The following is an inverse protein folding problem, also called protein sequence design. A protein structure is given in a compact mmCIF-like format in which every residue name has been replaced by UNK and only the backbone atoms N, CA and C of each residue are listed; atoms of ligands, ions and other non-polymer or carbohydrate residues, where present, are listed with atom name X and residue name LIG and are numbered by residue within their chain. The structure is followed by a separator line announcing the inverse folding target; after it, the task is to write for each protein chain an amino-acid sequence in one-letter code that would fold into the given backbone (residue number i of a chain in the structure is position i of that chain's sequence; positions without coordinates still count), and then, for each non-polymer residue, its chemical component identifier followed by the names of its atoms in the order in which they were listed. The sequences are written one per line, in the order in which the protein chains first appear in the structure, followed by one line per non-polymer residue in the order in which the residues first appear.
data_IF_128940483625
#
_entry.id   IF_128940483625
#
_cell.length_a   1.000
_cell.length_b   1.000
_cell.length_c   1.000
_cell.angle_alpha   90.00
_cell.angle_beta   90.00
_cell.angle_gamma   90.00
#
_symmetry.space_group_name_H-M   'P 1'
#
loop_
_entity.id
_entity.type
_entity.pdbx_description
1 polymer ?
#
# COMPACT_ATOMS: atom_id res chain seq x y z
N UNK A 1 -14.10 9.39 2.93
CA UNK A 1 -14.14 9.55 4.51
C UNK A 1 -12.80 8.87 4.66
N UNK A 2 -12.08 9.74 5.46
CA UNK A 2 -11.11 8.56 6.45
C UNK A 2 -11.15 7.86 7.20
N UNK A 3 -11.08 6.49 6.61
CA UNK A 3 -10.60 5.27 7.70
C UNK A 3 -9.87 5.27 8.98
N UNK A 4 -10.56 5.51 10.17
CA UNK A 4 -9.83 5.66 11.37
C UNK A 4 -9.05 4.51 11.52
N UNK A 5 -7.86 4.66 11.75
CA UNK A 5 -7.02 3.26 12.01
C UNK A 5 -7.27 2.13 12.52
N UNK A 6 -8.24 2.46 13.71
CA UNK A 6 -8.91 1.05 14.41
C UNK A 6 -10.31 0.12 13.43
N UNK A 7 -10.62 1.32 12.17
CA UNK A 7 -11.93 0.64 11.32
C UNK A 7 -11.01 0.24 10.21
N UNK A 8 -10.07 0.00 10.01
CA UNK A 8 -9.36 -0.54 9.09
C UNK A 8 -8.25 -2.19 8.97
N UNK A 9 -8.39 -2.33 10.18
CA UNK A 9 -7.80 -3.73 10.77
C UNK A 9 -9.41 -4.64 10.80
N UNK A 10 -11.08 -3.47 11.25
CA UNK A 10 -12.23 -4.64 11.06
C UNK A 10 -12.37 -4.86 9.54
N UNK A 11 -11.92 -3.73 8.74
CA UNK A 11 -12.79 -3.84 7.31
C UNK A 11 -11.53 -5.26 6.57
N UNK A 12 -10.41 -5.52 7.10
CA UNK A 12 -9.51 -6.49 6.60
C UNK A 12 -10.54 -7.66 6.80
N UNK A 13 -11.14 -8.15 7.68
CA UNK A 13 -11.81 -8.93 8.34
C UNK A 13 -13.01 -9.32 7.19
N UNK A 14 -13.64 -8.38 6.59
CA UNK A 14 -14.37 -8.82 5.72
C UNK A 14 -14.19 -8.07 4.32
N UNK A 15 -12.91 -7.39 3.86
CA UNK A 15 -12.94 -7.70 2.47
C UNK A 15 -10.93 -7.74 2.68
N UNK A 16 -10.31 -9.01 2.91
CA UNK A 16 -9.36 -9.42 2.82
C UNK A 16 -8.29 -9.41 1.90
N UNK A 17 -9.04 -9.09 0.31
CA UNK A 17 -8.24 -8.86 -0.95
C UNK A 17 -7.81 -8.09 -1.27
N UNK A 18 -6.50 -7.96 -1.60
CA UNK A 18 -5.36 -6.24 -2.23
C UNK A 18 -5.26 -6.71 -3.52
N UNK A 19 -5.33 -6.04 -4.63
CA UNK A 19 -4.56 -5.74 -5.54
C UNK A 19 -2.92 -4.80 -5.53
N UNK A 20 -1.81 -5.57 -5.71
CA UNK A 20 -1.36 -5.01 -5.96
C UNK A 20 -0.63 -4.65 -7.10
N UNK A 21 -0.51 -3.65 -7.62
CA UNK A 21 -0.07 -2.79 -9.21
C UNK A 21 1.16 -2.43 -9.02
N UNK A 22 1.95 -2.59 -9.94
CA UNK A 22 3.72 -2.52 -10.13
C UNK A 22 3.10 -1.81 -11.69
N UNK A 23 2.79 -0.32 -11.62
CA UNK A 23 3.57 0.54 -12.92
C UNK A 23 4.73 0.56 -13.51
N UNK A 24 4.69 -0.15 -14.90
CA UNK A 24 5.57 -0.01 -15.62
C UNK A 24 5.78 1.72 -16.08
N UNK A 25 7.30 2.10 -16.20
CA UNK A 25 7.47 3.90 -16.80
C UNK A 25 6.91 4.17 -18.10
N UNK A 26 6.04 3.14 -18.65
CA UNK A 26 5.92 3.38 -20.20
C UNK A 26 4.10 4.13 -20.14
N UNK A 27 3.51 3.38 -18.64
CA UNK A 27 2.23 4.11 -18.22
C UNK A 27 2.47 5.76 -18.25
N UNK A 28 3.03 5.88 -17.93
CA UNK A 28 3.50 7.58 -17.25
C UNK A 28 3.41 8.67 -18.70
N UNK A 29 4.29 7.94 -20.08
CA UNK A 29 4.16 8.92 -21.17
C UNK A 29 3.45 8.23 -22.14
N UNK A 30 2.58 7.00 -22.03
CA UNK A 30 2.15 6.47 -23.79
C UNK A 30 0.41 5.92 -22.88
N UNK A 31 -0.16 7.22 -23.58
CA UNK A 31 -1.84 7.48 -23.45
C UNK A 31 -2.51 6.42 -23.63
N UNK A 32 -2.33 5.14 -25.04
CA UNK A 32 -2.58 3.98 -25.14
C UNK A 32 -2.45 3.20 -24.11
N UNK A 33 -2.05 2.99 -23.52
CA UNK A 33 -1.05 2.00 -22.19
C UNK A 33 -1.81 2.59 -20.84
N UNK A 34 -1.97 3.87 -20.70
CA UNK A 34 -2.99 4.61 -19.72
C UNK A 34 -4.22 3.79 -20.25
N UNK A 35 -4.87 4.30 -21.34
CA UNK A 35 -6.41 4.09 -21.10
C UNK A 35 -6.33 2.81 -21.22
N UNK A 36 -6.04 1.88 -21.80
CA UNK A 36 -6.03 0.42 -21.45
C UNK A 36 -6.14 -0.22 -19.54
N UNK A 37 -5.20 0.17 -19.28
CA UNK A 37 -5.39 0.16 -17.60
C UNK A 37 -6.25 0.86 -16.91
N UNK A 38 -6.87 1.98 -17.21
CA UNK A 38 -7.68 2.36 -16.90
C UNK A 38 -9.06 1.57 -17.25
N UNK A 39 -9.56 1.02 -18.44
CA UNK A 39 -10.25 0.30 -18.84
C UNK A 39 -10.96 -1.12 -17.77
N UNK A 40 -9.34 -1.62 -17.99
CA UNK A 40 -9.24 -2.95 -16.93
C UNK A 40 -9.34 -2.84 -15.97
N UNK A 41 -8.73 -1.73 -14.93
CA UNK A 41 -8.53 -1.55 -13.78
C UNK A 41 -10.76 -1.29 -13.31
N UNK A 42 -11.27 -0.58 -14.40
CA UNK A 42 -12.92 0.09 -14.23
C UNK A 42 -13.86 -1.11 -14.71
N UNK A 43 -12.97 -2.30 -15.21
CA UNK A 43 -13.63 -4.23 -15.33
C UNK A 43 -13.53 -4.74 -13.79
N UNK A 44 -12.37 -4.25 -13.28
CA UNK A 44 -12.02 -4.92 -12.06
C UNK A 44 -12.89 -4.51 -10.73
N UNK A 45 -12.96 -2.79 -10.54
CA UNK A 45 -14.10 -2.45 -9.93
C UNK A 45 -15.67 -3.02 -10.01
N UNK A 46 -15.79 -2.76 -11.38
CA UNK A 46 -17.44 -3.23 -11.75
C UNK A 46 -17.22 -4.93 -11.26
N UNK A 47 -16.66 -5.63 -11.21
CA UNK A 47 -16.36 -6.69 -10.47
C UNK A 47 -16.55 -7.01 -8.49
N UNK A 48 -16.05 -5.96 -8.21
CA UNK A 48 -16.08 -5.89 -6.98
C UNK A 48 -14.62 -5.63 -6.52
N UNK A 49 -13.81 -5.60 -6.78
CA UNK A 49 -12.46 -4.87 -6.59
C UNK A 49 -12.68 -3.96 -5.75
N UNK A 50 -12.38 -3.80 -4.27
CA UNK A 50 -12.32 -2.84 -3.33
C UNK A 50 -11.23 -2.32 -3.03
N UNK A 51 -9.87 -2.89 -2.94
CA UNK A 51 -9.01 -2.50 -2.32
C UNK A 51 -7.79 -2.30 -3.36
N UNK A 52 -6.71 -1.74 -3.40
CA UNK A 52 -5.73 -1.49 -4.19
C UNK A 52 -4.74 -0.98 -3.86
N UNK A 53 -3.16 -1.60 -4.05
CA UNK A 53 -1.95 -1.02 -3.64
C UNK A 53 -1.34 -0.23 -4.73
N UNK A 54 -0.74 0.83 -4.87
CA UNK A 54 0.04 1.32 -6.40
C UNK A 54 1.61 1.48 -5.68
N UNK A 55 2.44 0.96 -6.24
CA UNK A 55 3.69 0.47 -5.88
C UNK A 55 4.23 1.87 -6.07
N UNK A 56 4.61 2.81 -5.31
CA UNK A 56 5.33 4.18 -5.02
C UNK A 56 6.92 3.86 -6.40
N UNK A 57 7.12 5.14 -7.06
CA UNK A 57 8.41 5.32 -8.09
C UNK A 57 8.40 6.68 -7.73
N UNK A 58 9.71 6.63 -8.26
CA UNK A 58 10.26 8.15 -8.00
C UNK A 58 10.00 9.05 -9.27
N UNK A 59 9.24 8.28 -10.07
CA UNK A 59 8.69 9.05 -11.25
C UNK A 59 7.73 10.37 -11.37
N UNK A 60 8.25 11.45 -11.67
CA UNK A 60 7.82 12.90 -11.28
C UNK A 60 6.32 12.89 -11.85
N UNK A 61 5.60 12.10 -12.40
CA UNK A 61 4.64 11.99 -12.75
C UNK A 61 3.66 10.96 -11.78
N UNK A 62 4.28 10.23 -10.98
CA UNK A 62 3.42 8.99 -10.20
C UNK A 62 2.48 9.39 -9.48
N UNK A 63 2.49 10.71 -8.71
CA UNK A 63 1.08 11.93 -8.12
C UNK A 63 -0.43 11.73 -9.02
N UNK A 64 0.54 12.47 -10.09
CA UNK A 64 -0.66 12.66 -11.22
C UNK A 64 -1.61 11.37 -11.58
N UNK A 65 -0.17 10.15 -12.11
CA UNK A 65 -1.26 8.88 -12.13
C UNK A 65 -2.01 8.10 -11.03
N UNK A 66 -1.78 8.52 -9.91
CA UNK A 66 -2.12 7.81 -8.67
C UNK A 66 -3.23 8.90 -8.37
N UNK A 67 -3.59 10.31 -8.45
CA UNK A 67 -4.59 11.07 -8.09
C UNK A 67 -5.58 10.83 -9.53
N UNK A 68 -5.46 10.50 -10.40
CA UNK A 68 -6.11 10.13 -11.48
C UNK A 68 -7.20 8.92 -11.21
N UNK A 69 -6.47 7.98 -10.47
CA UNK A 69 -7.14 6.54 -10.38
C UNK A 69 -7.84 6.89 -9.06
N UNK A 70 -7.33 7.96 -8.07
CA UNK A 70 -8.39 8.11 -7.00
C UNK A 70 -9.75 8.78 -7.59
N UNK A 71 -9.69 9.64 -8.54
CA UNK A 71 -10.67 10.60 -9.14
C UNK A 71 -11.90 9.56 -9.92
N UNK A 72 -11.41 9.08 -10.67
CA UNK A 72 -11.55 8.08 -11.46
C UNK A 72 -12.37 7.10 -10.82
N UNK A 73 -11.89 6.55 -9.70
CA UNK A 73 -12.49 5.11 -8.99
C UNK A 73 -12.42 5.99 -7.26
N UNK A 74 -13.25 6.91 -6.80
CA UNK A 74 -13.23 7.28 -5.49
C UNK A 74 -13.99 6.03 -4.28
N UNK A 75 -14.50 4.98 -4.95
CA UNK A 75 -15.10 3.92 -4.02
C UNK A 75 -14.36 3.23 -3.56
N UNK A 76 -13.02 3.03 -4.07
CA UNK A 76 -11.86 2.42 -3.91
C UNK A 76 -11.10 2.71 -2.58
N UNK A 77 -10.16 1.73 -1.84
CA UNK A 77 -10.05 2.08 -1.01
C UNK A 77 -8.31 1.91 -1.74
N UNK A 78 -7.69 2.98 -1.78
CA UNK A 78 -6.31 3.28 -2.85
C UNK A 78 -5.22 3.76 -1.68
N UNK A 79 -4.09 2.74 -1.41
CA UNK A 79 -3.21 2.80 -0.52
C UNK A 79 -1.87 2.83 -1.77
N UNK A 80 -0.91 2.92 -1.48
CA UNK A 80 0.51 3.14 -1.85
C UNK A 80 1.44 2.04 -1.18
N UNK A 81 1.96 1.19 -2.24
CA UNK A 81 2.91 -0.52 -1.64
C UNK A 81 4.55 0.72 -2.16
N UNK A 82 5.30 -0.27 -1.48
CA UNK A 82 6.79 -0.19 -1.73
C UNK A 82 7.57 0.93 -1.00
N UNK A 83 6.79 1.18 0.24
CA UNK A 83 7.69 2.34 0.58
C UNK A 83 9.06 1.98 1.24
N UNK A 84 9.76 2.99 1.19
CA UNK A 84 11.13 3.15 1.58
C UNK A 84 12.10 4.20 2.00
N UNK A 85 11.01 5.50 2.07
CA UNK A 85 11.61 6.47 2.16
C UNK A 85 10.58 7.50 2.97
N UNK A 86 10.89 8.78 3.31
CA UNK A 86 9.90 9.78 3.46
C UNK A 86 9.24 10.54 2.44
N UNK A 87 9.89 10.48 1.63
CA UNK A 87 9.50 11.41 0.37
C UNK A 87 8.12 10.52 -0.33
N UNK A 88 8.25 9.14 -0.28
CA UNK A 88 6.68 8.05 -0.71
C UNK A 88 5.75 7.81 0.10
N UNK A 89 6.13 8.57 1.85
CA UNK A 89 5.16 8.87 2.41
C UNK A 89 4.30 10.37 2.21
N UNK A 90 5.04 11.12 2.13
CA UNK A 90 4.56 12.74 1.59
C UNK A 90 3.74 12.86 0.45
N UNK A 91 4.58 12.00 -0.73
CA UNK A 91 3.56 11.92 -1.41
C UNK A 91 2.28 10.81 -1.15
N UNK A 92 1.90 9.77 -0.41
CA UNK A 92 0.91 9.00 -0.37
C UNK A 92 -0.04 10.73 0.31
N UNK A 93 0.56 11.18 1.54
CA UNK A 93 -0.41 11.81 2.22
C UNK A 93 -0.66 13.02 1.02
N UNK A 94 -0.35 13.56 0.46
CA UNK A 94 -0.36 14.70 -0.48
C UNK A 94 -1.88 14.10 -1.53
N UNK A 95 -1.47 12.75 -1.99
CA UNK A 95 -2.75 12.38 -2.43
C UNK A 95 -4.16 12.37 -1.83
N UNK A 96 -3.27 12.28 -0.29
CA UNK A 96 -4.73 11.66 0.63
C UNK A 96 -5.06 9.92 0.04
N UNK A 97 -3.73 9.11 0.21
CA UNK A 97 -3.97 7.91 0.16
C UNK A 97 -4.82 7.39 1.56
N UNK A 98 -5.08 6.15 1.47
CA UNK A 98 -5.72 5.58 3.06
C UNK A 98 -5.05 4.89 3.80
N UNK A 99 -3.84 4.57 3.28
CA UNK A 99 -2.84 3.67 3.94
C UNK A 99 -1.78 3.77 2.98
N UNK A 100 -0.27 3.28 3.33
CA UNK A 100 0.35 2.77 2.58
C UNK A 100 0.95 1.41 3.14
N UNK A 101 2.27 0.68 2.45
CA UNK A 101 2.74 -0.65 3.07
C UNK A 101 4.27 -0.21 2.50
N UNK A 102 5.30 -0.30 3.64
CA UNK A 102 6.49 -0.51 3.26
C UNK A 102 6.92 -1.87 2.72
N UNK A 103 8.00 -1.60 2.03
CA UNK A 103 9.08 -2.63 1.87
C UNK A 103 9.78 -3.76 2.21
N UNK A 104 10.23 -2.96 3.39
CA UNK A 104 10.83 -3.71 4.77
C UNK A 104 10.47 -2.92 5.95
N UNK A 105 10.90 -3.68 6.92
CA UNK A 105 10.93 -2.70 8.32
C UNK A 105 11.81 -1.65 8.56
N UNK A 106 11.35 -0.78 8.73
CA UNK A 106 12.06 0.97 8.98
C UNK A 106 10.87 1.14 9.96
N UNK A 107 12.24 1.09 11.24
CA UNK A 107 11.27 1.75 12.58
C UNK A 107 11.09 3.01 12.54
N UNK A 108 12.29 4.20 12.03
CA UNK A 108 12.47 5.71 11.76
C UNK A 108 11.27 5.97 10.74
N UNK A 109 11.59 5.20 9.64
CA UNK A 109 10.34 5.33 8.81
C UNK A 109 8.64 4.95 8.91
N UNK A 110 8.53 4.23 10.30
CA UNK A 110 7.11 3.98 11.09
C UNK A 110 6.75 5.30 12.13
N UNK A 111 7.90 5.63 12.80
CA UNK A 111 7.68 6.68 13.61
C UNK A 111 7.55 7.65 12.91
N UNK A 112 8.13 7.79 11.30
CA UNK A 112 7.91 9.23 11.01
C UNK A 112 6.24 9.44 10.36
N UNK A 113 5.97 8.41 10.13
CA UNK A 113 4.27 8.12 9.60
C UNK A 113 3.53 8.17 10.92
N UNK A 114 3.69 7.69 11.64
CA UNK A 114 3.15 7.35 13.19
C UNK A 114 2.55 9.05 13.48
N UNK A 115 4.11 9.88 13.07
CA UNK A 115 3.93 11.36 13.71
C UNK A 115 3.32 12.29 12.73
N UNK A 116 3.13 11.79 11.82
CA UNK A 116 1.78 12.06 10.75
C UNK A 116 0.33 12.08 10.83
N UNK A 117 -0.14 10.95 11.39
CA UNK A 117 -1.20 10.16 12.00
C UNK A 117 -1.44 9.63 10.58
N UNK A 118 -0.51 8.74 9.85
CA UNK A 118 -0.90 8.18 8.59
C UNK A 118 -0.64 6.56 9.08
N UNK A 119 -1.46 5.90 8.23
CA UNK A 119 -1.55 4.34 8.55
C UNK A 119 -0.16 3.71 7.85
N UNK A 120 1.15 3.49 8.27
CA UNK A 120 1.85 2.79 7.36
C UNK A 120 1.82 1.33 8.03
N UNK A 121 1.51 0.51 7.22
CA UNK A 121 2.01 -1.34 7.10
C UNK A 121 2.98 -1.67 7.17
N UNK A 122 3.67 -2.27 7.97
CA UNK A 122 5.26 -2.81 7.78
C UNK A 122 4.85 -4.31 7.14
N UNK A 123 6.45 -4.16 5.86
CA UNK A 123 6.38 -5.31 5.85
C UNK A 123 7.53 -5.95 6.60
N UNK A 124 7.37 -7.23 7.07
CA UNK A 124 8.03 -7.88 7.93
C UNK A 124 9.00 -8.99 7.27
N UNK A 125 10.28 -9.42 7.48
CA UNK A 125 10.72 -10.78 6.60
C UNK A 125 11.54 -11.44 7.78
N UNK A 126 11.44 -11.13 9.01
CA UNK A 126 11.85 -12.06 9.92
C UNK A 126 11.72 -11.72 11.57
N UNK A 127 11.61 -12.57 12.78
CA UNK A 127 11.57 -12.56 13.43
C UNK A 127 11.78 -11.12 14.53
N UNK A 128 12.94 -10.70 14.13
CA UNK A 128 13.48 -9.08 15.00
C UNK A 128 12.51 -8.15 14.06
N UNK A 129 12.34 -8.59 13.08
CA UNK A 129 11.47 -6.70 12.74
C UNK A 129 9.71 -6.92 12.97
N UNK A 130 9.55 -8.25 13.13
CA UNK A 130 8.34 -8.91 13.57
C UNK A 130 7.74 -8.30 15.51
N UNK A 131 8.90 -8.59 16.05
CA UNK A 131 9.34 -7.88 17.97
C UNK A 131 8.99 -6.40 17.92
N UNK A 132 10.40 -5.78 16.92
CA UNK A 132 10.53 -4.53 16.89
C UNK A 132 8.58 -3.76 16.86
N UNK A 133 8.30 -4.63 15.72
CA UNK A 133 6.47 -4.20 15.28
C UNK A 133 5.81 -4.32 16.46
N UNK A 134 5.83 -5.54 16.78
CA UNK A 134 5.14 -5.96 18.07
C UNK A 134 4.89 -4.52 19.25
N UNK A 135 6.38 -4.64 19.68
CA UNK A 135 6.88 -3.55 20.39
C UNK A 135 6.44 -2.06 20.33
N UNK A 136 6.26 -1.73 18.93
CA UNK A 136 5.68 -0.10 18.54
C UNK A 136 4.36 -0.26 18.22
N UNK A 137 3.33 -1.60 18.65
CA UNK A 137 1.71 -1.43 18.83
C UNK A 137 1.17 -1.67 17.30
N UNK A 138 2.53 -2.46 16.38
CA UNK A 138 1.71 -2.44 14.97
C UNK A 138 0.17 -3.23 15.11
N UNK A 139 -0.58 -3.03 14.56
CA UNK A 139 -1.84 -3.64 14.47
C UNK A 139 -2.02 -4.74 13.12
N UNK A 140 -1.63 -4.39 12.50
CA UNK A 140 -1.33 -4.86 10.91
C UNK A 140 0.12 -4.92 10.45
N UNK A 141 0.44 -6.07 9.81
CA UNK A 141 1.99 -6.56 9.40
C UNK A 141 1.41 -6.82 7.98
N UNK A 142 2.42 -6.88 7.46
CA UNK A 142 2.50 -7.52 5.95
C UNK A 142 3.97 -8.28 5.71
N UNK A 143 3.83 -9.64 5.64
CA UNK A 143 4.93 -10.74 5.52
C UNK A 143 5.32 -10.97 4.11
N UNK A 144 6.59 -10.44 4.50
CA UNK A 144 6.95 -9.97 2.84
C UNK A 144 8.71 -10.29 3.05
N UNK A 145 9.28 -10.93 1.97
CA UNK A 145 9.05 -12.02 0.74
C UNK A 145 8.70 -13.14 1.80
N UNK A 146 7.85 -13.64 1.04
CA UNK A 146 8.02 -15.29 1.17
C UNK A 146 8.48 -15.94 0.44
N UNK A 147 9.28 -16.53 0.19
CA UNK A 147 10.33 -17.18 -0.34
C UNK A 147 10.30 -18.52 -0.66
N UNK A 148 9.57 -19.42 0.70
CA UNK A 148 9.32 -20.68 0.69
C UNK A 148 7.77 -20.89 1.71
N UNK A 149 7.48 -21.85 2.03
CA UNK A 149 6.50 -22.65 2.98
C UNK A 149 7.61 -22.37 4.58
N UNK A 150 8.45 -22.97 4.18
CA UNK A 150 9.63 -22.94 5.76
C UNK A 150 9.86 -21.35 6.22
N UNK A 151 9.86 -20.73 5.41
CA UNK A 151 10.16 -19.36 5.70
C UNK A 151 9.33 -18.25 6.15
N UNK A 152 7.86 -19.21 5.89
CA UNK A 152 6.95 -18.33 6.74
C UNK A 152 6.60 -19.08 8.13
N UNK A 153 6.27 -20.06 8.14
CA UNK A 153 6.30 -21.37 9.59
C UNK A 153 7.20 -20.51 9.96
N UNK A 154 8.72 -20.00 10.40
CA UNK A 154 9.54 -19.45 11.32
C UNK A 154 9.35 -18.24 11.76
N UNK A 155 8.48 -17.41 10.68
CA UNK A 155 7.59 -16.05 11.60
C UNK A 155 6.87 -16.45 12.46
N UNK A 156 5.97 -17.70 12.28
CA UNK A 156 4.44 -17.96 12.68
C UNK A 156 4.55 -18.05 14.19
N UNK A 157 5.97 -19.40 14.16
CA UNK A 157 6.09 -20.28 15.32
C UNK A 157 7.04 -19.82 15.94
#
# INVERSE_FOLDING_TARGET
MSIKKDSFSEYLKIESFFLLIKPEDNIYSNTSIRNSFFEELGSLVKLGLKNIEISWSNNEKWLDFVSEIKLNFPQINLGSASIVNKQSIEDSLKIGLNFSMMKFWDKDLFNYAKSKNYLLIPGIKNLKDLEEAINLNCKIIKIYPIKSKDSSINILN
#
